data_IF_254286093257
#
_entry.id   IF_254286093257
#
_cell.length_a   1.000
_cell.length_b   1.000
_cell.length_c   1.000
_cell.angle_alpha   90.00
_cell.angle_beta   90.00
_cell.angle_gamma   90.00
#
_symmetry.space_group_name_H-M   'P 1'
#
loop_
_entity.id
_entity.type
_entity.pdbx_description
1 polymer ?
#
# COMPACT_ATOMS: atom_id res chain seq x y z
N UNK A 1 -19.29 -3.39 -2.17
CA UNK A 1 -17.81 -2.94 -2.27
C UNK A 1 -17.59 -4.31 -1.47
N UNK A 2 -16.24 -4.93 -1.85
CA UNK A 2 -15.55 -6.21 -0.78
C UNK A 2 -14.70 -5.28 -0.22
N UNK A 3 -14.89 -5.61 1.31
CA UNK A 3 -14.50 -5.71 2.28
C UNK A 3 -12.93 -5.73 2.06
N UNK A 4 -11.49 -5.66 2.50
CA UNK A 4 -10.18 -5.27 2.63
C UNK A 4 -10.11 -5.97 3.71
N UNK A 5 -9.36 -6.76 3.67
CA UNK A 5 -8.38 -7.73 4.72
C UNK A 5 -6.62 -7.55 4.66
N UNK A 6 -5.82 -7.27 5.21
CA UNK A 6 -4.82 -7.23 5.56
C UNK A 6 -4.15 -8.94 6.08
N UNK A 7 -3.35 -9.89 5.14
CA UNK A 7 -2.68 -10.60 6.14
C UNK A 7 -2.25 -10.72 6.93
N UNK A 8 -1.96 -11.11 7.92
CA UNK A 8 -0.47 -11.45 9.05
C UNK A 8 0.65 -10.67 8.57
N UNK A 9 1.18 -11.37 7.68
CA UNK A 9 2.84 -10.75 7.07
C UNK A 9 2.03 -9.19 6.66
N UNK A 10 1.29 -8.48 6.54
CA UNK A 10 1.06 -7.65 5.67
C UNK A 10 0.87 -6.36 7.48
N UNK A 11 0.60 -6.96 7.92
CA UNK A 11 -0.32 -6.12 9.16
C UNK A 11 0.85 -6.35 9.64
N UNK A 12 2.16 -7.07 10.04
CA UNK A 12 3.64 -7.05 10.71
C UNK A 12 4.10 -5.85 10.05
N UNK A 13 4.36 -5.06 9.39
CA UNK A 13 5.19 -4.29 8.29
C UNK A 13 4.53 -2.82 8.60
N UNK A 14 3.51 -2.53 9.08
CA UNK A 14 2.79 -1.20 9.25
C UNK A 14 3.67 -0.18 9.58
N UNK A 15 4.00 -0.50 10.50
CA UNK A 15 5.15 0.70 11.43
C UNK A 15 6.23 0.75 10.73
N UNK A 16 7.09 -0.59 10.56
CA UNK A 16 8.53 -0.60 9.76
C UNK A 16 8.51 -0.34 8.46
N UNK A 17 7.62 -0.21 7.66
CA UNK A 17 7.42 0.35 6.53
C UNK A 17 6.28 1.74 6.20
N UNK A 18 5.84 2.22 7.31
CA UNK A 18 5.28 3.37 7.67
C UNK A 18 4.18 3.58 6.27
N UNK A 19 3.19 2.46 6.80
CA UNK A 19 2.02 2.79 6.01
C UNK A 19 0.64 2.48 6.31
N UNK A 20 -0.34 3.11 6.59
CA UNK A 20 -1.59 2.50 7.54
C UNK A 20 -2.76 1.63 6.77
N UNK A 21 -3.38 1.21 7.58
CA UNK A 21 -4.58 0.37 6.45
C UNK A 21 -5.59 1.50 5.66
N UNK A 22 -5.85 2.28 5.95
CA UNK A 22 -6.81 4.06 5.94
C UNK A 22 -5.74 4.09 3.95
N UNK A 23 -4.37 4.21 4.00
CA UNK A 23 -3.73 4.18 2.97
C UNK A 23 -3.50 3.14 1.68
N UNK A 24 -3.59 1.96 2.34
CA UNK A 24 -4.25 1.10 1.23
C UNK A 24 -5.25 0.71 0.91
N UNK A 25 -6.38 0.85 2.11
CA UNK A 25 -7.51 0.80 1.15
C UNK A 25 -7.98 1.92 0.21
N UNK A 26 -7.69 2.42 0.56
CA UNK A 26 -7.31 3.96 -0.60
C UNK A 26 -6.72 4.04 -1.64
N UNK A 27 -5.66 3.37 -1.81
CA UNK A 27 -4.96 3.30 -2.70
C UNK A 27 -5.86 1.98 -3.27
N UNK A 28 -5.92 0.84 -2.78
CA UNK A 28 -7.05 -0.12 -3.94
C UNK A 28 -8.58 0.42 -4.22
N UNK A 29 -8.95 1.14 -3.60
CA UNK A 29 -10.67 1.44 -4.13
C UNK A 29 -10.31 2.90 -4.71
N UNK A 30 -8.97 3.50 -5.37
CA UNK A 30 -9.28 4.99 -6.05
C UNK A 30 -8.07 4.49 -7.25
N UNK A 31 -7.29 3.56 -7.40
CA UNK A 31 -6.30 3.64 -8.33
C UNK A 31 -6.95 2.27 -9.03
N UNK A 32 -5.84 2.05 -10.45
CA UNK A 32 -6.56 1.56 -11.44
C UNK A 32 -5.30 0.06 -10.72
N UNK A 33 -5.65 -0.94 -11.11
CA UNK A 33 -4.73 -2.55 -10.46
C UNK A 33 -4.59 -3.04 -12.20
N UNK A 34 -3.23 -2.85 -11.79
CA UNK A 34 -2.51 -4.20 -12.74
C UNK A 34 -2.07 -5.49 -11.87
N UNK A 35 -1.58 -6.14 -13.38
CA UNK A 35 -1.30 -7.71 -12.47
C UNK A 35 -0.06 -7.51 -12.05
N UNK A 36 0.32 -8.37 -10.93
CA UNK A 36 1.56 -8.56 -10.36
C UNK A 36 1.96 -10.05 -10.78
N UNK A 37 2.82 -10.22 -9.54
CA UNK A 37 4.07 -11.55 -9.72
C UNK A 37 2.79 -12.69 -9.44
N UNK A 38 3.10 -13.84 -9.19
CA UNK A 38 1.87 -15.19 -8.62
C UNK A 38 0.68 -15.11 -9.06
N UNK A 39 0.21 -14.27 -10.04
CA UNK A 39 -1.28 -13.98 -10.09
C UNK A 39 -1.96 -13.12 -9.34
N UNK A 40 -1.21 -12.24 -9.05
CA UNK A 40 -1.68 -10.97 -7.74
C UNK A 40 -1.70 -9.81 -8.26
N UNK A 41 -2.40 -8.89 -8.14
CA UNK A 41 -3.07 -7.75 -8.30
C UNK A 41 -1.99 -6.82 -7.28
N UNK A 42 -2.09 -5.30 -8.61
CA UNK A 42 -1.10 -4.49 -7.13
C UNK A 42 -1.75 -3.24 -7.67
N UNK A 43 -1.57 -1.88 -6.99
CA UNK A 43 -1.79 -0.60 -7.53
C UNK A 43 -1.05 0.34 -6.71
N UNK A 44 -0.78 1.66 -7.20
CA UNK A 44 -0.02 2.33 -6.41
C UNK A 44 -0.84 3.80 -6.07
N UNK A 45 -0.14 4.37 -4.97
CA UNK A 45 -0.89 5.58 -4.89
C UNK A 45 0.10 6.35 -4.13
N UNK A 46 0.66 7.98 -4.28
CA UNK A 46 1.07 8.93 -3.70
C UNK A 46 0.37 9.52 -3.02
N UNK A 47 0.93 9.88 -2.13
CA UNK A 47 0.67 10.40 -0.69
C UNK A 47 1.42 11.88 -0.24
N UNK A 48 0.90 12.91 0.12
CA UNK A 48 1.58 14.09 0.34
C UNK A 48 2.11 13.76 1.72
N UNK A 49 3.30 13.70 2.26
CA UNK A 49 3.93 13.51 3.45
C UNK A 49 4.54 14.26 4.43
N UNK A 50 5.76 14.88 4.15
CA UNK A 50 6.24 16.03 4.21
C UNK A 50 6.75 15.96 5.66
N UNK A 51 7.39 14.63 6.11
CA UNK A 51 8.11 14.52 7.48
C UNK A 51 9.49 13.55 7.34
N UNK A 52 9.64 13.42 8.79
CA UNK A 52 11.18 12.76 8.15
C UNK A 52 10.59 11.25 8.73
N UNK A 53 11.53 10.51 8.03
CA UNK A 53 11.47 8.73 7.87
C UNK A 53 12.88 8.51 7.44
N UNK A 54 13.28 7.49 9.04
CA UNK A 54 14.89 7.08 9.11
C UNK A 54 15.92 8.36 9.06
N UNK A 55 15.30 9.27 9.64
CA UNK A 55 16.08 10.29 9.97
C UNK A 55 16.42 11.53 8.43
N UNK A 56 15.49 11.35 7.57
CA UNK A 56 15.66 12.42 6.44
C UNK A 56 14.22 12.66 5.91
N UNK A 57 13.73 13.99 5.68
CA UNK A 57 12.76 14.16 5.35
C UNK A 57 12.50 14.29 3.86
N UNK A 58 11.10 13.68 3.45
CA UNK A 58 10.77 13.30 2.37
C UNK A 58 9.32 13.94 2.10
N UNK A 59 8.96 14.66 1.04
CA UNK A 59 7.73 15.15 0.57
C UNK A 59 6.57 14.66 0.11
N UNK A 60 6.99 13.19 -0.02
CA UNK A 60 6.00 11.85 -0.78
C UNK A 60 6.13 10.73 -0.77
N UNK A 61 5.29 10.00 -0.40
CA UNK A 61 4.99 8.40 0.40
C UNK A 61 3.95 7.87 -0.94
N UNK A 62 4.83 6.76 -1.59
CA UNK A 62 3.86 5.70 -1.95
C UNK A 62 3.95 4.71 -1.57
N UNK A 63 2.42 4.43 -1.69
CA UNK A 63 1.64 2.81 -1.34
C UNK A 63 1.74 2.33 -2.12
N UNK A 64 2.22 0.72 -2.23
CA UNK A 64 1.81 0.04 -3.03
C UNK A 64 1.76 -1.10 -2.68
N UNK A 65 0.22 -1.37 -2.56
CA UNK A 65 -0.01 -3.16 -2.03
C UNK A 65 0.01 -3.88 -2.83
N UNK A 66 0.46 -5.04 -2.33
CA UNK A 66 0.17 -6.45 -3.46
C UNK A 66 -0.72 -7.34 -2.96
N UNK A 67 -2.01 -7.89 -3.94
CA UNK A 67 -3.21 -8.05 -3.26
C UNK A 67 -3.84 -9.09 -4.24
N UNK A 68 -4.78 -9.74 -3.52
CA UNK A 68 -5.57 -11.00 -4.20
C UNK A 68 -7.09 -10.45 -3.98
N UNK A 69 -8.19 -10.94 -5.22
CA UNK A 69 -9.38 -10.60 -4.85
C UNK A 69 -10.13 -11.29 -5.22
N UNK A 70 -10.36 -11.96 -3.88
CA UNK A 70 -11.40 -13.21 -3.92
C UNK A 70 -12.96 -13.02 -4.19
N UNK A 71 -14.07 -14.17 -4.29
CA UNK A 71 -15.13 -14.05 -4.21
C UNK A 71 -15.72 -13.14 -3.12
N UNK A 72 -15.34 -12.49 -2.10
CA UNK A 72 -16.23 -11.93 -1.17
C UNK A 72 -15.19 -11.50 -0.09
N UNK A 73 -13.90 -11.02 -0.76
CA UNK A 73 -13.22 -10.04 -0.01
C UNK A 73 -12.04 -9.90 -0.68
N UNK A 74 -11.10 -8.95 -0.20
CA UNK A 74 -10.15 -8.53 -0.95
C UNK A 74 -9.03 -8.48 -0.07
N UNK A 75 -7.73 -9.68 -0.56
CA UNK A 75 -6.45 -9.60 0.70
C UNK A 75 -5.47 -9.27 0.39
N UNK A 76 -4.75 -8.83 1.21
CA UNK A 76 -3.70 -7.93 1.32
C UNK A 76 -2.26 -8.51 1.45
N UNK A 77 -1.61 -9.15 0.61
CA UNK A 77 -0.75 -9.58 0.97
C UNK A 77 0.63 -9.39 1.49
N UNK A 78 1.14 -8.55 0.87
CA UNK A 78 1.70 -7.32 1.45
C UNK A 78 1.74 -5.90 0.99
N UNK A 79 2.52 -4.96 1.59
CA UNK A 79 2.80 -3.45 1.37
C UNK A 79 3.80 -3.18 0.94
N UNK A 80 4.35 -2.51 -0.49
CA UNK A 80 5.72 -1.76 -0.20
C UNK A 80 5.41 -0.21 0.13
N UNK A 81 6.42 0.79 0.37
CA UNK A 81 6.34 2.11 0.58
C UNK A 81 7.35 2.44 -0.31
N UNK A 82 6.81 3.84 -0.59
CA UNK A 82 8.73 4.14 -1.05
C UNK A 82 8.44 5.74 -1.02
N UNK A 83 9.56 6.26 -0.11
CA UNK A 83 9.75 7.56 -0.16
C UNK A 83 10.64 8.35 -0.88
N UNK A 84 10.33 9.72 -1.22
CA UNK A 84 10.82 10.22 -2.21
C UNK A 84 10.73 11.92 -2.09
N UNK A 85 11.27 12.76 -2.44
CA UNK A 85 11.11 14.33 -2.94
C UNK A 85 10.76 14.28 -3.82
N UNK A 86 9.38 15.41 -3.93
CA UNK A 86 9.17 16.05 -5.46
C UNK A 86 9.88 17.45 -5.56
N UNK A 87 10.54 17.79 -6.85
CA UNK A 87 11.30 18.72 -7.82
C UNK A 87 10.07 19.97 -7.21
#
# INVERSE_FOLDING_TARGET
MKPIRLSDHASRYTTRRGFTVAEVEEAIRTMPWQPAELERLECRKDFAYGKDWNGKLYTTKQVRPIFVEEASEIVVVTVYTYYFEQP
#
